data_IF_625921147870
#
_entry.id   IF_625921147870
#
_cell.length_a   1.000
_cell.length_b   1.000
_cell.length_c   1.000
_cell.angle_alpha   90.00
_cell.angle_beta   90.00
_cell.angle_gamma   90.00
#
_symmetry.space_group_name_H-M   'P 1'
#
loop_
_entity.id
_entity.type
_entity.pdbx_description
1 polymer ?
#
# COMPACT_ATOMS: atom_id res chain seq x y z
N UNK A 1 -4.08 7.47 30.02
CA UNK A 1 -5.15 7.43 28.43
C UNK A 1 -5.73 8.92 28.60
N UNK A 2 -5.82 9.09 27.10
CA UNK A 2 -6.57 10.47 26.79
C UNK A 2 -7.54 10.06 26.25
N UNK A 3 -8.15 11.36 25.96
CA UNK A 3 -10.09 11.02 26.23
C UNK A 3 -10.00 10.74 24.30
N UNK A 4 -10.83 9.80 24.64
CA UNK A 4 -11.37 9.43 22.99
C UNK A 4 -11.89 10.61 22.00
N UNK A 5 -12.45 11.80 22.62
CA UNK A 5 -13.45 12.51 21.91
C UNK A 5 -12.32 14.07 21.54
N UNK A 6 -10.66 14.00 22.46
CA UNK A 6 -9.77 14.31 21.43
C UNK A 6 -9.12 14.31 20.93
N UNK A 7 -8.83 12.75 20.50
CA UNK A 7 -8.15 11.90 19.45
C UNK A 7 -9.00 12.15 17.93
N UNK A 8 -10.32 11.69 18.90
CA UNK A 8 -11.65 11.92 17.36
C UNK A 8 -11.60 13.23 16.40
N UNK A 9 -11.47 14.10 17.22
CA UNK A 9 -11.60 15.58 16.63
C UNK A 9 -10.31 15.86 16.22
N UNK A 10 -9.20 15.23 16.99
CA UNK A 10 -7.60 15.46 15.99
C UNK A 10 -7.67 14.71 14.99
N UNK A 11 -7.89 13.61 14.36
CA UNK A 11 -7.82 12.99 13.24
C UNK A 11 -9.03 13.58 12.26
N UNK A 12 -10.22 14.23 12.86
CA UNK A 12 -11.09 14.63 11.73
C UNK A 12 -10.44 16.14 11.05
N UNK A 13 -9.72 16.76 12.26
CA UNK A 13 -8.94 17.85 12.03
C UNK A 13 -7.89 18.16 10.65
N UNK A 14 -7.09 16.66 10.66
CA UNK A 14 -6.36 16.66 10.22
C UNK A 14 -6.69 16.01 8.51
N UNK A 15 -8.10 15.32 8.40
CA UNK A 15 -8.51 15.35 7.09
C UNK A 15 -9.50 16.99 6.29
N UNK A 16 -9.31 17.34 7.42
CA UNK A 16 -10.07 18.80 7.18
C UNK A 16 -8.99 19.85 6.50
N UNK A 17 -7.68 19.66 7.24
CA UNK A 17 -6.57 20.27 6.76
C UNK A 17 -5.94 19.83 5.56
N UNK A 18 -5.86 18.56 5.23
CA UNK A 18 -5.68 18.24 3.65
C UNK A 18 -6.84 18.67 2.86
N UNK A 19 -7.86 19.19 2.74
CA UNK A 19 -9.30 19.16 2.28
C UNK A 19 -8.88 21.07 1.89
N UNK A 20 -8.54 21.60 3.16
CA UNK A 20 -8.34 22.77 3.05
C UNK A 20 -7.07 23.10 2.17
N UNK A 21 -6.17 22.66 2.82
CA UNK A 21 -4.79 22.50 1.22
C UNK A 21 -5.06 22.23 0.18
N UNK A 22 -5.71 20.92 -0.41
CA UNK A 22 -6.27 20.96 -1.48
C UNK A 22 -7.06 21.52 -2.64
N UNK A 23 -7.89 22.63 -1.43
CA UNK A 23 -8.90 23.67 -1.77
C UNK A 23 -9.98 22.41 -2.94
N UNK A 24 -10.65 21.54 -1.43
CA UNK A 24 -11.84 20.47 -2.34
C UNK A 24 -12.38 20.25 -1.18
N UNK A 25 -13.82 20.18 -1.62
CA UNK A 25 -14.78 19.76 -0.66
C UNK A 25 -14.33 18.67 -0.05
N UNK A 26 -14.14 17.46 -0.79
CA UNK A 26 -13.87 16.01 -1.10
C UNK A 26 -12.81 15.62 -1.64
N UNK A 27 -12.74 13.85 -1.09
CA UNK A 27 -11.44 13.40 -1.38
C UNK A 27 -11.58 11.94 -2.07
N UNK A 28 -11.33 11.81 -3.46
CA UNK A 28 -11.80 9.98 -3.77
C UNK A 28 -11.47 9.04 -2.89
N UNK A 29 -10.46 9.42 -2.34
CA UNK A 29 -9.62 8.52 -1.12
C UNK A 29 -8.63 9.04 -0.29
N UNK A 30 -9.19 8.04 1.05
CA UNK A 30 -8.12 8.60 2.03
C UNK A 30 -7.47 7.76 2.50
N UNK A 31 -6.40 7.42 2.65
CA UNK A 31 -6.01 6.25 3.74
C UNK A 31 -5.25 6.41 5.22
N UNK A 32 -5.06 5.10 5.98
CA UNK A 32 -4.46 5.07 6.88
C UNK A 32 -3.18 4.75 6.58
N UNK A 33 -2.41 5.59 6.77
CA UNK A 33 -0.85 5.73 6.41
C UNK A 33 -0.14 4.44 6.85
N UNK A 34 0.29 4.32 8.59
CA UNK A 34 0.36 3.10 8.89
C UNK A 34 -0.23 2.84 10.13
N UNK A 35 -0.66 1.16 10.43
CA UNK A 35 -1.30 0.39 11.31
C UNK A 35 -1.09 0.49 12.80
N UNK A 36 -0.63 1.74 12.86
CA UNK A 36 -0.06 2.44 14.24
C UNK A 36 -0.76 1.22 15.34
N UNK A 37 -0.28 0.49 16.29
CA UNK A 37 -0.57 -0.52 17.43
C UNK A 37 -1.57 -0.27 18.33
N UNK A 38 -3.20 0.00 18.37
CA UNK A 38 -4.37 0.42 19.28
C UNK A 38 -4.38 1.45 18.91
N UNK A 39 -3.89 2.34 17.77
CA UNK A 39 -4.56 3.24 17.06
C UNK A 39 -5.39 3.40 16.13
N UNK A 40 -4.93 2.66 15.21
CA UNK A 40 -5.46 2.37 13.78
C UNK A 40 -6.78 2.17 13.73
N UNK A 41 -7.36 1.01 14.74
CA UNK A 41 -8.71 0.66 14.72
C UNK A 41 -9.68 2.12 14.67
N UNK A 42 -8.79 2.62 15.64
CA UNK A 42 -10.15 3.93 16.10
C UNK A 42 -9.94 4.80 14.77
N UNK A 43 -8.70 5.10 14.78
CA UNK A 43 -8.70 6.00 13.49
C UNK A 43 -9.84 5.70 11.99
N UNK A 44 -9.63 4.70 11.88
CA UNK A 44 -10.65 3.96 10.84
C UNK A 44 -12.19 4.29 10.86
N UNK A 45 -12.59 4.14 12.34
CA UNK A 45 -14.01 4.71 12.58
C UNK A 45 -14.40 6.15 12.31
N UNK A 46 -13.48 7.10 12.36
CA UNK A 46 -13.24 8.13 12.20
C UNK A 46 -13.41 8.16 10.45
N UNK A 47 -12.89 7.59 9.88
CA UNK A 47 -12.63 7.75 8.34
C UNK A 47 -13.80 7.01 7.50
N UNK A 48 -14.66 6.66 8.56
CA UNK A 48 -16.01 6.01 8.41
C UNK A 48 -17.10 6.83 8.34
N UNK A 49 -16.83 7.36 9.63
CA UNK A 49 -18.21 8.79 9.58
C UNK A 49 -17.77 9.43 8.98
N UNK A 50 -16.77 10.49 8.16
CA UNK A 50 -16.21 11.13 7.10
C UNK A 50 -16.77 10.90 6.10
N UNK A 51 -16.35 9.45 5.70
CA UNK A 51 -16.81 9.07 4.46
C UNK A 51 -19.01 9.11 4.04
N UNK A 52 -19.03 8.65 5.79
CA UNK A 52 -20.94 8.59 6.14
C UNK A 52 -20.97 10.38 5.58
N UNK A 53 -20.54 11.19 5.95
CA UNK A 53 -20.62 12.25 5.79
C UNK A 53 -20.51 13.46 4.33
N UNK A 54 -19.98 12.42 3.48
CA UNK A 54 -19.49 12.51 2.03
C UNK A 54 -18.16 13.20 1.81
N UNK A 55 -17.34 13.84 2.42
CA UNK A 55 -16.04 14.40 2.75
C UNK A 55 -14.85 13.11 2.22
N UNK A 56 -15.32 12.00 2.30
CA UNK A 56 -14.16 11.01 1.99
C UNK A 56 -15.70 10.33 0.92
N UNK A 57 -14.74 9.86 -0.61
CA UNK A 57 -15.74 8.84 -1.30
C UNK A 57 -15.87 7.45 -0.70
N UNK A 58 -13.94 7.13 -0.52
CA UNK A 58 -13.42 6.18 -0.42
C UNK A 58 -12.49 6.16 1.19
N UNK A 59 -12.72 4.96 1.40
CA UNK A 59 -11.26 4.96 2.63
C UNK A 59 -10.81 3.70 2.45
N UNK A 60 -9.53 3.91 2.74
CA UNK A 60 -8.56 2.56 2.96
C UNK A 60 -7.59 2.55 3.20
N UNK A 61 -6.38 1.73 3.20
CA UNK A 61 -5.14 1.54 4.60
C UNK A 61 -4.01 1.65 3.32
N UNK A 62 -2.79 1.74 4.25
CA UNK A 62 -1.45 1.40 3.82
C UNK A 62 -0.81 0.91 4.42
N UNK A 63 0.32 0.23 4.08
CA UNK A 63 1.37 -0.73 4.83
C UNK A 63 0.58 -1.90 5.52
N UNK A 64 -0.61 -2.12 5.06
CA UNK A 64 -1.01 -3.38 6.53
C UNK A 64 -0.14 -4.70 5.96
N UNK A 65 -0.20 -5.53 7.38
CA UNK A 65 -0.58 -6.95 6.98
C UNK A 65 -1.38 -7.66 6.66
N UNK A 66 -1.24 -9.22 6.82
CA UNK A 66 -2.74 -9.62 6.80
C UNK A 66 -3.12 -9.51 8.37
N UNK A 67 -2.66 -9.74 9.24
CA UNK A 67 -2.70 -9.68 10.32
C UNK A 67 -3.41 -8.24 10.71
N UNK A 68 -3.03 -7.36 10.16
CA UNK A 68 -3.35 -5.78 10.79
C UNK A 68 -5.29 -5.04 9.82
N UNK A 69 -5.25 -6.45 8.91
CA UNK A 69 -6.10 -6.17 8.86
C UNK A 69 -7.43 -7.15 9.12
N UNK A 70 -6.90 -8.19 9.36
CA UNK A 70 -7.98 -9.24 10.38
C UNK A 70 -7.87 -8.27 11.34
N UNK A 71 -7.33 -8.17 12.47
CA UNK A 71 -7.50 -6.72 13.55
C UNK A 71 -8.49 -5.98 13.08
N UNK A 72 -8.51 -4.95 12.24
CA UNK A 72 -9.49 -3.80 11.95
C UNK A 72 -10.49 -4.40 11.21
N UNK A 73 -10.77 -5.37 10.91
CA UNK A 73 -12.22 -6.14 10.19
C UNK A 73 -12.91 -6.32 11.54
N UNK A 74 -12.58 -6.60 12.47
CA UNK A 74 -12.96 -7.07 13.61
C UNK A 74 -13.87 -6.12 14.05
N UNK A 75 -14.25 -4.68 13.82
CA UNK A 75 -14.51 -4.04 14.39
C UNK A 75 -15.12 -2.92 13.25
N UNK A 76 -14.80 -2.80 11.93
CA UNK A 76 -14.45 -2.04 11.10
C UNK A 76 -16.37 -2.23 10.25
N UNK A 77 -17.26 -1.11 10.04
CA UNK A 77 -18.38 -1.79 9.19
C UNK A 77 -18.17 -1.17 7.65
N UNK A 78 -17.17 -0.70 7.13
CA UNK A 78 -16.61 -0.70 5.99
C UNK A 78 -15.50 -1.19 5.67
N UNK A 79 -15.48 -2.13 4.16
CA UNK A 79 -14.07 -2.51 4.59
C UNK A 79 -13.37 -1.94 3.84
N UNK A 80 -11.83 -1.88 3.76
CA UNK A 80 -11.31 -0.98 2.92
C UNK A 80 -10.88 -0.80 1.60
N UNK A 81 -11.38 -0.04 1.21
CA UNK A 81 -11.53 -0.06 -0.87
C UNK A 81 -9.89 -0.52 -1.03
N UNK A 82 -9.03 0.32 -0.58
CA UNK A 82 -7.57 -0.05 -0.79
C UNK A 82 -6.61 -0.59 0.44
N UNK A 83 -5.79 -1.61 0.08
CA UNK A 83 -4.46 -1.46 1.04
C UNK A 83 -3.40 -0.87 0.23
N UNK A 84 -2.44 0.17 0.43
CA UNK A 84 -1.31 0.72 -0.56
C UNK A 84 -0.34 -0.07 -0.01
N UNK A 85 0.65 -0.72 -0.58
CA UNK A 85 1.69 -1.21 -0.29
C UNK A 85 3.32 -1.40 -1.34
N UNK A 86 4.30 -1.50 -0.83
CA UNK A 86 5.23 -1.87 -1.66
C UNK A 86 5.19 -3.16 -2.51
N UNK A 87 4.67 -3.03 -3.49
CA UNK A 87 4.52 -4.44 -4.70
C UNK A 87 5.42 -4.30 -6.03
N UNK A 88 6.21 -5.41 -6.02
CA UNK A 88 6.82 -5.44 -7.49
C UNK A 88 7.63 -6.85 -7.42
N UNK A 89 7.99 -7.30 -8.51
CA UNK A 89 8.42 -8.34 -9.01
C UNK A 89 9.59 -8.95 -7.77
N UNK A 90 10.49 -7.95 -7.35
CA UNK A 90 11.42 -8.38 -6.41
C UNK A 90 11.13 -7.75 -4.96
N UNK A 91 9.36 -7.52 -5.13
CA UNK A 91 9.09 -7.41 -3.39
C UNK A 91 7.94 -8.39 -3.71
N UNK A 92 7.48 -9.45 -4.29
CA UNK A 92 5.66 -9.97 -4.30
C UNK A 92 4.85 -10.21 -3.13
N UNK A 93 4.70 -9.89 -2.90
CA UNK A 93 3.81 -9.96 -1.34
C UNK A 93 2.79 -10.44 -1.45
N UNK A 94 3.23 -12.30 -2.50
CA UNK A 94 1.64 -13.04 -2.86
C UNK A 94 0.67 -13.40 -1.64
N UNK A 95 1.00 -13.53 -1.18
CA UNK A 95 -0.42 -13.80 0.22
C UNK A 95 -0.99 -12.73 0.74
N UNK A 96 0.04 -11.67 0.74
CA UNK A 96 -0.66 -10.41 1.03
C UNK A 96 -1.49 -9.84 -0.22
N UNK A 97 -1.81 -10.04 -1.23
CA UNK A 97 -1.95 -9.90 -2.18
C UNK A 97 -3.55 -10.23 -2.38
N UNK A 98 -3.02 -11.88 -2.34
CA UNK A 98 -4.39 -13.32 -2.42
C UNK A 98 -5.73 -12.84 -1.41
N UNK A 99 -4.76 -12.36 -0.28
CA UNK A 99 -5.66 -12.06 0.77
C UNK A 99 -6.45 -11.21 1.00
N UNK A 100 -5.96 -9.86 0.64
CA UNK A 100 -7.04 -8.31 -0.24
C UNK A 100 -7.83 -8.55 -0.66
N UNK A 101 -7.59 -9.08 -1.92
CA UNK A 101 -7.80 -9.63 -3.03
C UNK A 101 -9.60 -10.54 -2.68
N UNK A 102 -9.21 -11.34 -1.93
CA UNK A 102 -9.97 -12.46 -1.34
C UNK A 102 -11.23 -11.58 -0.31
N UNK A 103 -10.52 -10.60 0.11
CA UNK A 103 -11.79 -9.38 1.17
C UNK A 103 -12.23 -8.33 0.33
N UNK A 104 -11.85 -8.80 -1.15
CA UNK A 104 -12.88 -7.35 -2.09
C UNK A 104 -11.68 -5.80 -1.83
N UNK A 105 -10.76 -6.12 -1.18
CA UNK A 105 -9.71 -4.89 -1.00
C UNK A 105 -8.67 -5.01 -2.22
N UNK A 106 -8.69 -3.85 -3.27
CA UNK A 106 -7.98 -3.59 -4.37
C UNK A 106 -6.70 -3.41 -3.86
N UNK A 107 -5.60 -3.53 -4.26
CA UNK A 107 -4.19 -3.86 -4.09
C UNK A 107 -3.51 -2.57 -4.53
N UNK A 108 -2.77 -1.26 -4.11
CA UNK A 108 -2.33 -0.49 -4.86
C UNK A 108 -0.77 -0.34 -4.83
N UNK A 109 0.12 -0.33 -5.55
CA UNK A 109 1.74 -0.51 -5.74
C UNK A 109 2.39 0.78 -5.57
N UNK A 110 2.78 1.42 -4.10
CA UNK A 110 3.68 2.22 -3.91
C UNK A 110 4.85 1.49 -4.91
N UNK A 111 5.78 2.53 -5.46
CA UNK A 111 7.12 2.05 -5.54
C UNK A 111 7.14 0.56 -6.65
N UNK A 112 6.48 0.56 -7.37
CA UNK A 112 6.40 -0.71 -8.29
C UNK A 112 7.40 -0.85 -9.46
N UNK A 113 8.26 0.53 -9.69
CA UNK A 113 9.09 0.50 -10.40
C UNK A 113 10.54 0.87 -9.90
N UNK A 114 10.83 0.29 -8.25
CA UNK A 114 11.61 0.19 -7.85
C UNK A 114 13.08 1.77 -8.17
N UNK A 115 12.06 2.59 -8.23
CA UNK A 115 13.34 3.91 -8.13
C UNK A 115 14.16 3.96 -9.52
N UNK A 116 13.75 2.89 -10.08
CA UNK A 116 14.31 2.77 -11.91
C UNK A 116 15.48 1.80 -11.62
N UNK A 117 16.13 1.19 -10.13
CA UNK A 117 17.09 0.44 -9.85
C UNK A 117 16.78 -1.03 -10.38
N UNK A 118 15.84 -1.62 -10.81
CA UNK A 118 15.56 -2.50 -11.65
C UNK A 118 15.52 -2.61 -12.76
N UNK A 119 15.84 -1.16 -13.17
CA UNK A 119 15.53 -1.53 -15.13
C UNK A 119 17.01 -1.93 -15.96
N UNK A 120 18.21 -1.80 -15.14
CA UNK A 120 19.26 -2.49 -15.33
C UNK A 120 19.46 -4.33 -15.28
N UNK A 121 18.13 -5.10 -14.46
CA UNK A 121 18.45 -6.21 -13.96
C UNK A 121 17.90 -6.96 -15.95
N UNK A 122 18.73 -8.28 -15.78
CA UNK A 122 19.79 -8.85 -17.27
C UNK A 122 17.53 -9.26 -17.69
N UNK A 123 16.93 -9.89 -16.57
CA UNK A 123 15.28 -10.49 -17.20
C UNK A 123 14.72 -9.12 -17.44
N UNK A 124 14.69 -8.10 -16.86
CA UNK A 124 14.33 -7.11 -17.68
C UNK A 124 14.18 -6.29 -19.06
N UNK A 125 15.79 -6.46 -18.98
CA UNK A 125 16.16 -5.52 -20.35
C UNK A 125 15.70 -7.07 -21.17
N UNK A 126 15.99 -8.03 -20.51
CA UNK A 126 15.61 -9.42 -22.17
C UNK A 126 13.71 -9.33 -22.21
N UNK A 127 13.00 -8.99 -21.38
CA UNK A 127 11.65 -9.15 -21.46
C UNK A 127 11.16 -7.45 -22.35
N UNK A 128 11.84 -5.94 -21.80
CA UNK A 128 11.99 -5.36 -23.05
C UNK A 128 12.42 -5.37 -24.03
N UNK A 129 13.53 -6.09 -24.87
CA UNK A 129 13.55 -6.25 -26.07
C UNK A 129 12.30 -6.68 -26.38
N UNK A 130 12.22 -8.67 -25.83
CA UNK A 130 11.12 -9.50 -26.15
C UNK A 130 9.58 -8.26 -26.59
N UNK A 131 9.27 -7.36 -25.73
CA UNK A 131 7.87 -6.74 -26.19
C UNK A 131 8.27 -5.46 -26.83
N UNK A 132 9.50 -5.45 -26.52
CA UNK A 132 9.69 -3.52 -27.64
C UNK A 132 9.21 -2.61 -26.25
N UNK A 133 9.24 -2.67 -25.22
CA UNK A 133 8.66 -1.78 -24.32
C UNK A 133 10.18 -1.45 -23.31
N UNK A 134 10.02 -0.18 -22.67
CA UNK A 134 10.97 0.13 -21.85
C UNK A 134 10.58 -0.85 -20.36
N UNK A 135 11.70 -0.67 -19.59
CA UNK A 135 11.83 -1.57 -18.51
C UNK A 135 10.79 -1.27 -17.68
N UNK A 136 10.47 -0.03 -17.48
CA UNK A 136 9.40 0.71 -16.71
C UNK A 136 7.96 0.12 -16.82
N UNK A 137 7.85 -0.30 -18.34
CA UNK A 137 6.38 -0.66 -18.67
C UNK A 137 6.39 -1.93 -18.62
N UNK A 138 7.48 -3.15 -18.42
CA UNK A 138 7.39 -4.91 -18.04
C UNK A 138 7.17 -4.63 -16.49
N UNK A 139 7.40 -3.57 -15.58
CA UNK A 139 7.31 -4.02 -14.27
C UNK A 139 5.43 -3.25 -13.76
N UNK A 140 5.19 -2.35 -14.62
CA UNK A 140 3.84 -1.82 -14.55
C UNK A 140 2.94 -2.74 -15.09
N UNK A 141 3.30 -3.44 -16.33
CA UNK A 141 2.61 -4.57 -16.49
C UNK A 141 2.35 -5.56 -15.90
N UNK A 142 2.99 -5.68 -15.37
CA UNK A 142 3.19 -7.28 -13.89
C UNK A 142 2.18 -6.83 -13.08
N UNK A 143 2.35 -5.59 -12.26
CA UNK A 143 1.18 -5.02 -11.43
C UNK A 143 -0.05 -5.31 -12.32
N UNK A 144 -0.24 -4.46 -13.21
CA UNK A 144 -1.36 -4.61 -13.67
C UNK A 144 -2.45 -6.05 -13.74
N UNK A 145 -1.58 -7.49 -14.56
CA UNK A 145 -2.11 -7.95 -14.86
C UNK A 145 -2.17 -9.04 -13.87
N UNK A 146 -1.48 -8.51 -12.36
CA UNK A 146 -2.19 -9.23 -11.37
C UNK A 146 -3.17 -8.14 -10.29
N UNK A 147 -3.74 -7.46 -11.07
CA UNK A 147 -4.74 -6.70 -10.44
C UNK A 147 -4.14 -5.74 -9.22
N UNK A 148 -3.00 -5.57 -9.88
CA UNK A 148 -2.89 -4.37 -8.38
C UNK A 148 -2.42 -3.22 -9.34
N UNK A 149 -3.59 -2.17 -8.52
CA UNK A 149 -3.21 -0.80 -9.20
C UNK A 149 -1.99 -0.48 -9.10
N UNK A 150 -0.86 0.05 -10.01
CA UNK A 150 0.69 0.53 -9.73
C UNK A 150 0.31 2.29 -10.12
N UNK A 151 1.20 3.03 -9.36
CA UNK A 151 0.94 4.34 -8.75
C UNK A 151 2.81 4.86 -9.32
N UNK A 152 3.13 5.39 -10.93
CA UNK A 152 4.32 5.62 -10.87
C UNK A 152 3.90 6.62 -10.55
N UNK A 153 6.04 7.39 -9.93
CA UNK A 153 6.24 8.67 -9.83
C UNK A 153 6.76 9.90 -10.98
N UNK A 154 6.70 10.30 -11.50
CA UNK A 154 7.59 11.11 -12.72
C UNK A 154 7.47 12.65 -12.55
N UNK A 155 8.29 13.64 -12.38
CA UNK A 155 8.47 14.54 -12.98
C UNK A 155 8.78 14.90 -14.71
N UNK A 156 8.80 14.08 -15.28
CA UNK A 156 9.23 14.18 -16.43
C UNK A 156 7.70 14.09 -17.35
N UNK A 157 7.21 14.47 -18.25
CA UNK A 157 6.55 14.50 -18.79
C UNK A 157 6.44 13.38 -20.05
N UNK A 158 7.38 13.21 -20.30
CA UNK A 158 8.03 12.12 -21.24
C UNK A 158 7.77 10.78 -20.83
N UNK A 159 8.60 10.30 -19.18
CA UNK A 159 8.48 9.64 -18.54
C UNK A 159 6.59 9.05 -17.91
N UNK A 160 5.95 10.21 -17.92
CA UNK A 160 4.56 10.39 -17.80
C UNK A 160 3.79 9.38 -18.78
N UNK A 161 3.97 9.92 -19.69
CA UNK A 161 3.50 9.35 -20.87
C UNK A 161 3.50 7.49 -21.22
N UNK A 162 5.41 7.69 -21.11
CA UNK A 162 5.55 5.99 -21.24
C UNK A 162 5.09 5.33 -20.42
N UNK A 163 4.61 5.78 -18.92
CA UNK A 163 4.41 5.08 -17.78
C UNK A 163 3.02 4.43 -17.72
N UNK A 164 1.69 5.25 -18.94
CA UNK A 164 0.86 5.45 -18.81
C UNK A 164 0.95 4.27 -20.36
N UNK A 165 1.71 3.53 -20.99
CA UNK A 165 1.79 2.76 -22.15
C UNK A 165 1.68 1.00 -21.59
N UNK A 166 0.85 0.91 -20.51
CA UNK A 166 0.54 -0.76 -19.72
C UNK A 166 -0.47 -1.02 -20.05
N UNK A 167 -1.30 -0.90 -20.19
CA UNK A 167 -3.09 -1.21 -21.01
C UNK A 167 -3.36 -2.04 -22.42
N UNK A 168 -2.41 -1.87 -23.38
CA UNK A 168 -3.01 -2.12 -24.69
C UNK A 168 -2.06 -3.37 -24.63
N UNK A 169 -1.67 -4.22 -24.04
CA UNK A 169 -0.32 -5.49 -24.47
C UNK A 169 -0.55 -6.07 -23.02
N UNK A 170 -0.20 -7.41 -23.39
CA UNK A 170 0.19 -8.48 -22.29
C UNK A 170 1.56 -8.93 -22.53
N UNK A 171 1.89 -9.42 -21.01
CA UNK A 171 3.11 -10.14 -20.70
C UNK A 171 2.63 -12.02 -20.89
N UNK A 172 3.06 -12.52 -21.26
CA UNK A 172 3.04 -13.92 -21.84
C UNK A 172 2.85 -14.80 -20.37
N UNK A 173 2.24 -15.84 -19.96
CA UNK A 173 2.10 -16.48 -18.73
C UNK A 173 3.16 -16.91 -18.27
N UNK A 174 3.88 -17.38 -19.01
CA UNK A 174 5.52 -18.11 -18.53
C UNK A 174 6.25 -16.70 -18.06
N UNK A 175 6.35 -15.51 -19.13
CA UNK A 175 7.07 -14.24 -18.50
C UNK A 175 6.47 -13.70 -16.89
N UNK A 176 5.53 -13.79 -16.99
CA UNK A 176 4.70 -13.32 -15.40
C UNK A 176 5.81 -14.00 -14.25
N UNK A 177 5.39 -15.71 -14.96
CA UNK A 177 6.05 -16.70 -13.82
C UNK A 177 7.79 -16.16 -13.64
N UNK A 178 8.36 -16.22 -14.82
CA UNK A 178 9.67 -15.46 -14.39
C UNK A 178 10.14 -14.33 -13.56
N UNK A 179 8.82 -13.53 -13.98
CA UNK A 179 8.95 -12.24 -12.89
C UNK A 179 8.27 -12.52 -11.20
N UNK A 180 7.72 -13.11 -11.00
CA UNK A 180 7.38 -13.99 -10.02
C UNK A 180 8.50 -14.00 -8.67
N UNK A 181 9.25 -14.91 -9.48
CA UNK A 181 10.75 -15.61 -9.26
C UNK A 181 11.80 -14.46 -8.27
N UNK A 182 11.92 -13.16 -8.61
CA UNK A 182 12.45 -12.23 -8.23
C UNK A 182 12.37 -11.98 -6.92
N UNK A 183 11.65 -12.08 -6.34
CA UNK A 183 12.00 -11.79 -4.75
C UNK A 183 12.69 -12.75 -4.02
N UNK A 184 13.52 -11.86 -3.50
CA UNK A 184 14.60 -12.53 -2.89
C UNK A 184 14.13 -12.43 -0.96
N UNK A 185 14.89 -13.42 -0.16
CA UNK A 185 14.70 -13.26 1.59
C UNK A 185 15.15 -12.22 1.98
N UNK A 186 16.36 -11.70 0.98
CA UNK A 186 16.61 -10.45 1.84
C UNK A 186 15.63 -8.85 1.22
N UNK A 187 15.40 -9.45 -0.06
CA UNK A 187 13.93 -7.80 -0.21
C UNK A 187 12.58 -8.13 0.96
N UNK A 188 12.04 -9.21 1.10
CA UNK A 188 10.99 -9.70 2.44
C UNK A 188 11.94 -8.62 3.67
N UNK A 189 12.77 -9.28 4.25
CA UNK A 189 13.50 -8.57 5.34
C UNK A 189 13.67 -7.41 5.48
N UNK A 190 14.25 -6.93 4.34
CA UNK A 190 14.04 -5.37 4.23
C UNK A 190 12.78 -4.82 4.37
N UNK A 191 12.03 -5.07 3.91
CA UNK A 191 10.42 -4.88 4.24
C UNK A 191 10.19 -5.19 5.38
N UNK A 192 10.19 -6.07 6.02
CA UNK A 192 10.18 -6.43 7.33
C UNK A 192 10.65 -5.33 8.87
N UNK A 193 11.83 -5.14 8.47
CA UNK A 193 12.05 -4.33 9.04
C UNK A 193 11.98 -2.67 8.83
N UNK A 194 11.62 -2.37 7.82
CA UNK A 194 11.23 -0.73 7.42
C UNK A 194 9.88 -1.32 8.50
N UNK A 195 8.84 -1.96 7.92
CA UNK A 195 7.86 -1.73 8.40
C UNK A 195 7.90 -2.10 10.09
N UNK A 196 8.63 -2.40 10.47
CA UNK A 196 8.54 -2.84 12.28
C UNK A 196 9.37 -1.19 12.64
N UNK A 197 10.17 -1.11 11.97
CA UNK A 197 10.56 0.62 12.17
C UNK A 197 9.87 2.14 12.18
N UNK A 198 8.86 1.46 11.06
CA UNK A 198 7.70 3.07 10.86
C UNK A 198 7.01 2.63 12.11
N UNK A 199 6.58 0.98 12.77
CA UNK A 199 5.10 0.61 13.08
C UNK A 199 5.48 1.17 14.43
N UNK A 200 6.87 0.81 14.73
CA UNK A 200 7.65 1.11 16.19
C UNK A 200 7.87 2.66 16.58
N UNK A 201 8.02 3.42 15.88
CA UNK A 201 8.38 5.00 15.60
C UNK A 201 7.43 5.66 16.23
N UNK A 202 6.24 5.41 15.68
CA UNK A 202 4.66 6.23 15.70
C UNK A 202 3.97 5.54 17.08
N UNK A 203 4.32 4.17 17.92
CA UNK A 203 4.24 3.60 18.59
C UNK A 203 4.12 4.27 19.93
N UNK A 204 3.20 4.85 20.64
CA UNK A 204 3.06 5.72 21.99
C UNK A 204 3.70 4.68 22.77
N UNK A 205 4.27 4.96 23.66
CA UNK A 205 4.52 4.59 25.47
C UNK A 205 3.28 4.14 26.14
N UNK A 206 2.48 4.51 26.18
CA UNK A 206 0.90 4.09 26.38
C UNK A 206 0.32 3.44 26.08
N UNK A 207 0.58 2.93 24.57
CA UNK A 207 -0.47 1.27 23.64
C UNK A 207 1.05 0.06 24.12
N UNK A 208 1.43 0.22 25.31
CA UNK A 208 2.40 -0.76 25.89
C UNK A 208 1.81 -1.52 26.93
N UNK A 209 1.43 -2.73 27.05
CA UNK A 209 1.79 -3.94 28.25
C UNK A 209 2.78 -3.42 28.79
N UNK A 210 2.87 -3.45 29.95
CA UNK A 210 3.87 -2.66 31.19
C UNK A 210 5.33 -2.63 30.29
N UNK A 211 5.08 -1.11 29.75
CA UNK A 211 6.17 -0.34 29.53
C UNK A 211 6.73 -1.21 28.01
N UNK A 212 6.62 -1.98 27.75
CA UNK A 212 7.13 -2.55 26.14
C UNK A 212 6.27 -2.46 24.80
N UNK A 213 6.70 -1.75 24.13
CA UNK A 213 6.11 -1.64 22.50
C UNK A 213 5.20 -2.72 22.40
N UNK A 214 3.89 -2.99 21.74
CA UNK A 214 3.45 -3.69 21.63
C UNK A 214 4.15 -4.02 20.22
N UNK A 215 4.65 -5.37 20.31
CA UNK A 215 5.23 -5.67 19.33
C UNK A 215 4.68 -7.02 18.82
N UNK A 216 4.15 -6.83 17.57
CA UNK A 216 3.58 -7.93 16.63
C UNK A 216 4.47 -8.93 16.19
N UNK A 217 4.82 -10.13 17.06
CA UNK A 217 5.98 -11.05 16.51
C UNK A 217 5.78 -11.66 15.63
N UNK A 218 5.02 -11.82 15.42
CA UNK A 218 4.74 -12.83 14.02
C UNK A 218 3.21 -12.12 13.12
N UNK A 219 3.74 -11.83 11.61
CA UNK A 219 2.99 -10.89 10.69
C UNK A 219 3.42 -11.67 9.42
N UNK A 220 2.33 -11.35 8.74
CA UNK A 220 2.64 -12.13 6.93
C UNK A 220 3.12 -10.61 5.87
N UNK A 221 4.20 -10.71 5.63
CA UNK A 221 5.11 -10.31 4.57
C UNK A 221 4.86 -10.28 3.20
N UNK A 222 4.83 -11.87 3.20
CA UNK A 222 5.00 -12.24 1.66
C UNK A 222 3.38 -12.74 1.24
#
# INVERSE_FOLDING_TARGET
PGDRRENDVTRSFQVQQTLDDLGTDYLDLYLIHWPVPSKHVEAYKVLEELQAQGKLRSIGVSNYVIEDLEELMQSAKVVPAINQIEVNPFLYRKRTISYCQSKGIVVQAYRALRDGKAFSHPLILKMSEKYNKPPANILGRWCVQKNVIYIPKSVKKERMLANMDVFDWTLEEKDMQELDLLTTEENLETFKALYLKCVLRDTPLSGTEEGKKLLRTAFTID
#
